data_IF_065147726789
#
_entry.id   IF_065147726789
#
_cell.length_a   1.000
_cell.length_b   1.000
_cell.length_c   1.000
_cell.angle_alpha   90.00
_cell.angle_beta   90.00
_cell.angle_gamma   90.00
#
_symmetry.space_group_name_H-M   'P 1'
#
loop_
_entity.id
_entity.type
_entity.pdbx_description
1 polymer ?
#
# COMPACT_ATOMS: atom_id res chain seq x y z
N UNK A 1 -20.68 -9.04 -6.67
CA UNK A 1 -19.36 -9.44 -6.85
C UNK A 1 -18.79 -8.64 -7.80
N UNK A 2 -17.45 -7.91 -7.61
CA UNK A 2 -17.21 -7.32 -8.46
C UNK A 2 -15.85 -7.24 -8.98
N UNK A 3 -15.10 -6.99 -9.93
CA UNK A 3 -13.72 -7.28 -10.29
C UNK A 3 -13.12 -6.25 -11.01
N UNK A 4 -12.31 -5.75 -10.16
CA UNK A 4 -11.25 -4.72 -10.11
C UNK A 4 -10.08 -5.01 -11.25
N UNK A 5 -9.44 -3.66 -11.52
CA UNK A 5 -8.59 -4.01 -12.79
C UNK A 5 -7.46 -3.26 -11.18
N UNK A 6 -6.45 -3.74 -10.85
CA UNK A 6 -5.80 -3.09 -9.78
C UNK A 6 -4.28 -2.31 -10.58
N UNK A 7 -4.17 -2.64 -11.83
CA UNK A 7 -3.21 -1.64 -12.43
C UNK A 7 -3.56 -0.49 -13.50
N UNK A 8 -5.35 -0.61 -13.73
CA UNK A 8 -6.10 0.13 -14.01
C UNK A 8 -6.25 1.37 -13.44
N UNK A 9 -6.83 0.85 -11.90
CA UNK A 9 -7.02 1.83 -10.95
C UNK A 9 -5.71 2.36 -10.22
N UNK A 10 -4.86 1.88 -10.48
CA UNK A 10 -3.52 2.76 -10.34
C UNK A 10 -3.00 3.47 -11.09
N UNK A 11 -2.61 3.46 -12.57
CA UNK A 11 -2.74 4.10 -13.72
C UNK A 11 -4.00 5.57 -13.54
N UNK A 12 -5.23 5.41 -12.97
CA UNK A 12 -6.29 6.57 -13.10
C UNK A 12 -6.00 6.83 -12.26
N UNK A 13 -5.28 6.32 -11.47
CA UNK A 13 -5.38 7.10 -9.55
C UNK A 13 -4.91 8.78 -9.70
N UNK A 14 -5.08 9.71 -8.85
CA UNK A 14 -4.74 10.81 -8.98
C UNK A 14 -4.19 11.39 -7.58
N UNK A 15 -2.83 11.84 -7.22
CA UNK A 15 -2.36 12.24 -6.25
C UNK A 15 -2.79 13.56 -6.20
N UNK A 16 -3.13 13.97 -4.69
CA UNK A 16 -3.61 15.08 -3.53
C UNK A 16 -2.12 16.48 -3.90
N UNK A 17 -1.07 15.58 -4.17
CA UNK A 17 0.44 16.73 -3.85
C UNK A 17 1.26 15.69 -4.94
N UNK A 18 2.10 16.37 -6.01
CA UNK A 18 3.63 16.16 -6.36
C UNK A 18 4.32 14.80 -5.62
N UNK A 19 4.30 15.38 -4.29
CA UNK A 19 5.36 14.55 -3.32
C UNK A 19 4.54 13.41 -2.67
N UNK A 20 3.56 13.20 -3.17
CA UNK A 20 2.76 11.82 -2.19
C UNK A 20 2.49 11.60 -3.11
N UNK A 21 2.12 10.25 -3.20
CA UNK A 21 1.58 8.50 -3.98
C UNK A 21 0.18 8.69 -3.84
N UNK A 22 -0.28 8.60 -5.51
CA UNK A 22 -1.27 8.48 -5.98
C UNK A 22 -2.19 7.02 -5.36
N UNK A 23 -3.29 7.22 -4.94
CA UNK A 23 -4.06 6.25 -3.98
C UNK A 23 -5.38 6.03 -4.78
N UNK A 24 -5.91 5.19 -4.62
CA UNK A 24 -7.26 4.83 -5.24
C UNK A 24 -7.94 3.71 -4.37
N UNK A 25 -8.69 3.73 -3.66
CA UNK A 25 -10.00 3.20 -2.71
C UNK A 25 -11.01 1.90 -3.64
N UNK A 26 -10.26 0.88 -3.23
CA UNK A 26 -10.68 -0.44 -4.27
C UNK A 26 -11.79 -0.92 -3.89
N UNK A 27 -11.96 -1.01 -2.49
CA UNK A 27 -12.90 -1.71 -1.85
C UNK A 27 -13.21 -0.90 -0.25
N UNK A 28 -14.27 -0.92 0.32
CA UNK A 28 -14.48 -0.62 2.12
C UNK A 28 -16.06 -1.14 2.48
N UNK A 29 -15.35 -1.80 2.95
CA UNK A 29 -16.59 -2.68 3.78
C UNK A 29 -16.07 -2.71 5.48
N UNK A 30 -17.09 -2.51 6.30
CA UNK A 30 -16.31 -2.44 7.79
C UNK A 30 -14.77 -3.51 8.17
N UNK A 31 -15.25 -4.48 7.54
CA UNK A 31 -14.44 -5.97 7.50
C UNK A 31 -13.11 -5.86 6.36
N UNK A 32 -13.22 -4.66 5.86
CA UNK A 32 -11.53 -4.82 5.06
C UNK A 32 -12.01 -3.30 4.07
N UNK A 33 -10.83 -2.74 4.21
CA UNK A 33 -10.33 -1.81 3.56
C UNK A 33 -9.19 -1.85 2.15
N UNK A 34 -9.27 -1.56 1.48
CA UNK A 34 -8.38 -2.26 0.28
C UNK A 34 -7.98 -0.81 -1.21
N UNK A 35 -6.81 -0.67 -0.87
CA UNK A 35 -6.28 0.41 -1.08
C UNK A 35 -4.80 0.28 -2.24
N UNK A 36 -5.23 0.91 -3.52
CA UNK A 36 -3.90 0.56 -4.59
C UNK A 36 -2.95 2.07 -4.04
N UNK A 37 -1.78 2.23 -3.93
CA UNK A 37 -0.91 2.67 -4.17
C UNK A 37 0.05 3.10 -5.53
N UNK A 38 -0.11 3.98 -6.06
CA UNK A 38 1.04 3.90 -7.03
C UNK A 38 2.20 5.21 -6.35
N UNK A 39 3.36 4.83 -6.61
CA UNK A 39 4.45 5.23 -5.57
C UNK A 39 5.51 5.62 -6.77
N UNK A 40 5.46 6.85 -7.30
CA UNK A 40 6.65 7.18 -7.83
C UNK A 40 8.01 7.19 -7.08
N UNK A 41 9.20 6.78 -8.07
CA UNK A 41 10.56 7.59 -7.59
C UNK A 41 10.72 8.45 -6.66
N UNK A 42 11.19 8.48 -5.50
CA UNK A 42 11.74 9.47 -4.41
C UNK A 42 10.00 9.88 -3.89
N UNK A 43 9.38 9.44 -4.33
CA UNK A 43 7.94 9.20 -3.06
C UNK A 43 7.63 8.52 -1.95
N UNK A 44 7.13 8.21 -0.84
CA UNK A 44 6.99 7.26 -0.05
C UNK A 44 5.63 7.66 0.76
N UNK A 45 5.12 6.79 1.20
CA UNK A 45 4.34 6.60 2.24
C UNK A 45 5.11 6.29 3.99
N UNK A 46 5.38 7.45 4.67
CA UNK A 46 5.91 8.36 6.00
C UNK A 46 5.44 6.71 6.50
N UNK A 47 6.04 5.99 7.52
CA UNK A 47 6.18 5.28 8.73
C UNK A 47 4.97 5.94 9.50
N UNK A 48 4.12 4.72 10.16
CA UNK A 48 2.87 5.41 10.69
C UNK A 48 2.22 3.93 10.96
N UNK A 49 1.24 3.86 12.09
CA UNK A 49 0.72 2.42 13.01
C UNK A 49 -0.64 2.17 12.43
N UNK A 50 -1.45 1.17 12.18
CA UNK A 50 -2.57 0.49 12.85
C UNK A 50 -3.02 -0.01 13.64
N UNK A 51 -4.20 -0.22 13.79
CA UNK A 51 -4.78 -1.11 14.89
C UNK A 51 -5.64 -2.30 14.47
N UNK A 52 -5.20 -1.87 13.21
CA UNK A 52 -5.27 -3.24 11.89
C UNK A 52 -4.37 -4.24 11.55
N UNK A 53 -5.23 -5.19 10.69
CA UNK A 53 -3.92 -5.78 10.08
C UNK A 53 -3.86 -5.76 8.89
N UNK A 54 -2.75 -5.14 8.64
CA UNK A 54 -2.08 -4.85 7.43
C UNK A 54 -1.57 -5.97 6.44
N UNK A 55 -1.65 -5.95 5.33
CA UNK A 55 -1.29 -6.56 4.50
C UNK A 55 -0.67 -5.96 2.87
N UNK A 56 0.56 -6.33 2.47
CA UNK A 56 0.65 -5.73 1.18
C UNK A 56 0.90 -6.34 0.13
N UNK A 57 0.46 -5.97 -1.29
CA UNK A 57 0.59 -7.38 -1.98
C UNK A 57 1.25 -6.13 -3.04
N UNK A 58 2.61 -6.37 -3.72
CA UNK A 58 2.87 -5.97 -4.34
C UNK A 58 2.90 -6.58 -5.63
N UNK A 59 2.72 -5.52 -6.60
CA UNK A 59 1.57 -5.89 -8.30
C UNK A 59 2.71 -5.48 -9.31
N UNK A 60 3.52 -4.51 -9.12
CA UNK A 60 4.21 -3.85 -9.78
C UNK A 60 5.81 -3.53 -9.77
N UNK A 61 6.74 -3.42 -10.23
CA UNK A 61 8.09 -2.86 -9.93
C UNK A 61 8.39 -3.20 -8.57
N UNK A 62 9.31 -2.40 -7.62
CA UNK A 62 10.43 -2.47 -6.99
C UNK A 62 9.70 -1.42 -5.91
N UNK A 63 10.64 -2.22 -4.60
CA UNK A 63 11.08 -0.72 -3.73
C UNK A 63 11.23 -1.30 -2.30
N UNK A 64 11.30 -0.86 -1.23
CA UNK A 64 11.54 -0.65 0.13
C UNK A 64 10.41 -0.73 1.08
N UNK A 65 10.44 -1.70 1.66
CA UNK A 65 8.95 -1.56 3.13
C UNK A 65 9.87 -1.56 4.51
N UNK A 66 9.21 -0.72 4.80
CA UNK A 66 10.24 -0.35 6.55
C UNK A 66 9.13 -1.18 7.73
N UNK A 67 9.23 -1.69 8.53
CA UNK A 67 8.66 -2.48 9.57
C UNK A 67 9.46 -2.03 11.10
N UNK A 68 9.01 -2.79 11.83
CA UNK A 68 9.97 -2.19 13.47
C UNK A 68 10.86 -3.11 13.39
N UNK A 69 11.53 -4.15 12.54
CA UNK A 69 12.75 -4.52 12.48
C UNK A 69 13.61 -3.99 11.45
N UNK A 70 13.43 -3.29 11.17
CA UNK A 70 14.09 -3.03 9.58
C UNK A 70 13.65 -2.47 8.21
N UNK A 71 14.63 -2.65 7.58
CA UNK A 71 13.96 -2.44 5.87
C UNK A 71 14.21 -4.21 5.19
N UNK A 72 12.92 -3.90 4.20
CA UNK A 72 13.22 -5.13 3.29
C UNK A 72 12.88 -4.53 1.91
N UNK A 73 13.81 -4.79 1.14
CA UNK A 73 13.48 -5.11 -0.47
C UNK A 73 12.38 -5.77 -0.92
N UNK A 74 11.24 -5.29 -1.77
CA UNK A 74 10.40 -6.08 -1.94
C UNK A 74 10.50 -5.75 -3.60
N UNK A 75 9.66 -6.73 -4.78
CA UNK A 75 9.07 -6.86 -6.55
C UNK A 75 7.66 -7.51 -6.02
N UNK A 76 7.68 -7.26 -7.35
CA UNK A 76 6.31 -7.71 -7.78
C UNK A 76 6.36 -9.18 -7.33
N UNK A 77 5.16 -9.78 -6.94
CA UNK A 77 4.82 -10.49 -6.52
C UNK A 77 5.39 -11.33 -4.97
N UNK A 78 5.65 -10.37 -4.29
CA UNK A 78 5.44 -10.32 -2.74
C UNK A 78 4.83 -9.85 -2.09
N UNK A 79 4.44 -10.62 -1.22
CA UNK A 79 3.52 -10.63 0.38
C UNK A 79 4.19 -9.74 1.28
N UNK A 80 3.68 -8.65 1.92
CA UNK A 80 4.43 -8.32 3.26
C UNK A 80 2.81 -8.37 4.48
N UNK A 81 3.33 -8.94 5.37
CA UNK A 81 2.76 -8.82 6.68
C UNK A 81 3.22 -7.89 7.52
N UNK A 82 2.25 -7.37 8.15
CA UNK A 82 2.48 -6.78 9.26
C UNK A 82 1.51 -6.72 10.37
N UNK A 83 2.29 -7.00 11.85
CA UNK A 83 1.91 -7.28 12.89
C UNK A 83 0.79 -5.86 12.95
N UNK A 84 -0.62 -6.31 13.72
CA UNK A 84 -0.91 -5.45 14.98
C UNK A 84 -0.12 -4.42 15.24
N UNK A 85 -0.48 -2.91 15.08
CA UNK A 85 0.15 -1.68 15.69
C UNK A 85 2.04 -1.96 15.44
N UNK A 86 2.54 -2.40 14.85
CA UNK A 86 3.33 -2.41 13.88
C UNK A 86 3.80 -0.95 12.63
N UNK A 87 4.80 -0.72 12.76
CA UNK A 87 5.03 0.77 12.14
C UNK A 87 5.72 0.03 11.03
N UNK A 88 5.09 0.43 9.62
CA UNK A 88 4.92 0.38 8.20
C UNK A 88 5.07 1.40 7.68
N UNK A 89 6.41 1.75 6.66
CA UNK A 89 6.17 2.64 5.59
C UNK A 89 6.82 1.72 4.11
N UNK A 90 6.72 2.19 3.37
CA UNK A 90 7.19 2.22 2.01
C UNK A 90 7.24 3.25 1.41
N UNK A 91 8.55 3.10 0.57
CA UNK A 91 9.23 3.71 -0.68
C UNK A 91 9.29 2.76 -2.20
N UNK A 92 9.20 3.46 -3.65
CA UNK A 92 9.29 3.36 -4.59
C UNK A 92 11.50 3.41 -4.66
N UNK A 93 11.64 2.12 -5.00
CA UNK A 93 13.17 2.52 -5.78
C UNK A 93 13.30 3.48 -6.54
N UNK A 94 13.94 2.58 -7.82
CA UNK A 94 14.37 3.80 -8.81
C UNK A 94 13.35 3.83 -10.04
N UNK A 95 12.32 2.97 -10.06
CA UNK A 95 11.40 2.86 -11.00
C UNK A 95 9.76 2.95 -10.26
N UNK A 96 8.75 2.86 -10.84
CA UNK A 96 7.49 3.13 -10.36
C UNK A 96 7.19 1.94 -9.18
N UNK A 97 6.51 2.13 -8.00
CA UNK A 97 6.01 0.88 -7.60
C UNK A 97 4.90 0.72 -7.06
N UNK A 98 3.86 -0.53 -7.62
CA UNK A 98 2.24 -0.51 -7.35
C UNK A 98 2.14 -1.37 -6.12
N UNK A 99 1.47 -1.35 -5.59
CA UNK A 99 1.16 -2.27 -4.51
C UNK A 99 -0.62 -1.95 -3.79
N UNK A 100 -1.03 -2.84 -3.35
CA UNK A 100 -2.36 -3.00 -2.96
C UNK A 100 -1.79 -3.04 -1.44
N UNK A 101 -2.86 -2.23 -0.25
CA UNK A 101 -3.01 -2.47 1.14
C UNK A 101 -4.34 -3.19 1.20
N UNK A 102 -4.08 -4.22 2.28
CA UNK A 102 -5.74 -4.56 2.80
C UNK A 102 -5.61 -4.39 4.25
N UNK A 103 -6.31 -4.24 4.81
CA UNK A 103 -6.64 -3.35 6.19
C UNK A 103 -7.46 -4.08 6.55
N UNK A 104 -7.17 -4.86 7.51
CA UNK A 104 -8.44 -5.68 8.35
C UNK A 104 -8.61 -5.37 9.64
N UNK A 105 -9.90 -4.75 10.20
CA UNK A 105 -11.00 -4.44 9.87
C UNK A 105 -10.39 -3.10 9.75
N UNK A 106 -11.67 -2.37 8.68
CA UNK A 106 -11.40 -1.05 8.07
C UNK A 106 -11.26 -0.32 9.51
N UNK A 107 -10.27 0.63 9.10
CA UNK A 107 -10.03 1.73 10.44
C UNK A 107 -11.48 2.75 10.96
N UNK A 108 -11.42 2.57 12.16
CA UNK A 108 -12.33 2.87 12.96
C UNK A 108 -13.70 2.07 12.79
N UNK A 109 -13.82 1.16 12.57
CA UNK A 109 -14.63 -0.41 12.01
C UNK A 109 -15.15 -0.52 13.37
N UNK A 110 -14.69 -0.54 14.66
CA UNK A 110 -14.55 -1.02 15.70
C UNK A 110 -15.55 0.13 17.01
#
# INVERSE_FOLDING_TARGET
MKVLSTLGAAHDAVSAQPSRPATALLHDVPDARVVVFRIEPEQEVAPHTSTSTVLLSIVSGRGTVSGASGENSVKAGDLVAYEVGELHGMKAGTEQLVLIAIITPRPGAR
#
